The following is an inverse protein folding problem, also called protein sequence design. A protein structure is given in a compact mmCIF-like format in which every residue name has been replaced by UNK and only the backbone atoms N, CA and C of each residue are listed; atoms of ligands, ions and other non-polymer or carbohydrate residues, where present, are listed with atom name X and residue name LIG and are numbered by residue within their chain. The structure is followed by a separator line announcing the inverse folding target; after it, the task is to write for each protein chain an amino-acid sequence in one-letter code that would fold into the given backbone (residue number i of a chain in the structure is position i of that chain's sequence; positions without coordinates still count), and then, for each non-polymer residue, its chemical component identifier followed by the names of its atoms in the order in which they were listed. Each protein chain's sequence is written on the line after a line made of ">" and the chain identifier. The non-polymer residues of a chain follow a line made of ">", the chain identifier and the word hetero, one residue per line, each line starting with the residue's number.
data_IF_451839504684
#
_entry.id   IF_451839504684
#
_cell.length_a   1.000
_cell.length_b   1.000
_cell.length_c   1.000
_cell.angle_alpha   90.00
_cell.angle_beta   90.00
_cell.angle_gamma   90.00
#
_symmetry.space_group_name_H-M   'P 1'
#
loop_
_entity.id
_entity.type
_entity.pdbx_description
1 polymer ?
#
# COMPACT_ATOMS: atom_id res chain seq x y z
N UNK A 1 10.66 -11.82 18.95
CA UNK A 1 9.78 -12.26 17.26
C UNK A 1 9.21 -10.93 16.74
N UNK A 2 8.77 -10.70 15.50
CA UNK A 2 8.31 -9.63 15.07
C UNK A 2 7.08 -9.77 14.32
N UNK A 3 6.11 -9.12 14.37
CA UNK A 3 4.35 -9.01 13.16
C UNK A 3 4.08 -8.22 12.54
N UNK A 4 3.94 -7.75 11.12
CA UNK A 4 3.84 -6.48 10.74
C UNK A 4 2.38 -6.37 10.36
N UNK A 5 1.50 -7.18 10.55
CA UNK A 5 0.22 -7.47 10.34
C UNK A 5 -0.53 -6.61 11.83
N UNK A 6 -1.91 -6.25 11.69
CA UNK A 6 -3.09 -5.73 12.26
C UNK A 6 -3.59 -7.05 13.14
N UNK A 7 -3.71 -8.45 12.62
CA UNK A 7 -3.84 -9.49 13.02
C UNK A 7 -2.42 -10.57 12.59
N UNK A 8 -2.03 -11.10 13.88
CA UNK A 8 -1.08 -11.51 14.03
C UNK A 8 -1.01 -13.09 13.29
N UNK A 9 -0.06 -13.14 12.92
CA UNK A 9 -0.17 -14.75 12.27
C UNK A 9 -0.46 -15.76 13.36
N UNK A 10 -1.10 -17.28 13.49
CA UNK A 10 -1.22 -18.15 14.18
C UNK A 10 0.29 -18.42 15.12
N UNK A 11 1.36 -18.81 13.87
CA UNK A 11 2.54 -19.22 14.58
C UNK A 11 3.19 -18.04 15.69
N UNK A 12 2.77 -16.94 15.43
CA UNK A 12 3.79 -15.79 15.94
C UNK A 12 2.27 -15.70 17.00
N UNK A 13 0.93 -15.99 17.00
CA UNK A 13 0.27 -15.59 18.84
C UNK A 13 0.87 -16.41 19.49
N UNK A 14 1.29 -18.04 18.78
CA UNK A 14 1.84 -19.22 19.78
C UNK A 14 3.03 -18.78 20.42
N UNK A 15 3.63 -18.69 19.27
CA UNK A 15 5.45 -18.46 19.49
C UNK A 15 5.52 -17.32 20.49
N UNK A 16 5.09 -16.41 20.62
CA UNK A 16 4.70 -15.13 21.75
C UNK A 16 5.42 -15.74 23.35
N UNK A 17 4.33 -16.87 23.63
CA UNK A 17 4.81 -17.22 24.79
C UNK A 17 6.36 -17.72 25.35
N UNK A 18 7.00 -17.79 23.85
CA UNK A 18 8.25 -18.16 24.73
C UNK A 18 9.52 -17.17 24.03
N UNK A 19 9.33 -15.56 23.44
CA UNK A 19 10.05 -14.51 23.47
C UNK A 19 9.93 -13.80 24.91
N UNK A 20 10.91 -13.43 24.86
CA UNK A 20 10.70 -11.88 26.09
C UNK A 20 10.78 -11.04 25.55
N UNK A 21 10.51 -10.91 24.16
CA UNK A 21 9.64 -9.47 23.82
C UNK A 21 8.98 -10.06 22.26
N UNK A 22 7.86 -8.76 22.08
CA UNK A 22 6.97 -9.05 21.06
C UNK A 22 7.29 -7.57 19.98
N UNK A 23 7.29 -7.39 18.75
CA UNK A 23 7.57 -5.98 18.25
C UNK A 23 6.54 -6.02 17.04
N UNK A 24 5.75 -4.68 16.70
CA UNK A 24 4.70 -5.33 16.10
C UNK A 24 4.55 -4.01 14.94
N UNK A 25 4.53 -4.32 14.23
CA UNK A 25 4.56 -2.98 13.11
C UNK A 25 3.01 -2.45 12.55
N UNK A 26 2.40 -2.69 13.71
CA UNK A 26 0.81 -1.99 13.75
C UNK A 26 0.04 -2.27 15.27
N UNK A 27 0.24 -0.58 15.70
CA UNK A 27 -0.56 -1.27 17.13
C UNK A 27 -1.71 -1.83 17.51
N UNK A 28 -2.33 -1.81 16.61
CA UNK A 28 -3.78 -2.78 16.33
C UNK A 28 -3.72 -4.17 16.68
N UNK A 29 -2.36 -4.55 16.54
CA UNK A 29 -1.92 -5.82 16.61
C UNK A 29 -1.54 -6.38 18.21
N UNK A 30 -1.71 -5.34 19.11
CA UNK A 30 -1.41 -5.37 20.80
C UNK A 30 -2.56 -6.31 21.52
N UNK A 31 -3.76 -5.92 21.11
CA UNK A 31 -4.59 -6.65 21.95
C UNK A 31 -4.44 -8.48 21.68
N UNK A 32 -3.81 -9.34 20.54
CA UNK A 32 -3.70 -10.44 20.58
C UNK A 32 -2.39 -10.75 21.21
N UNK A 33 -1.70 -10.12 22.13
CA UNK A 33 -0.76 -10.71 23.13
C UNK A 33 -0.52 -9.90 24.53
N UNK A 34 -1.78 -10.43 25.56
CA UNK A 34 -1.95 -9.65 26.48
C UNK A 34 -1.34 -9.77 27.29
N UNK A 35 -0.57 -11.23 27.21
CA UNK A 35 0.35 -11.17 28.78
C UNK A 35 1.82 -11.25 28.17
N UNK A 36 2.20 -10.71 26.61
CA UNK A 36 3.68 -10.34 26.33
C UNK A 36 3.82 -9.03 26.88
N UNK A 37 5.46 -8.98 26.89
CA UNK A 37 5.95 -7.23 26.63
C UNK A 37 5.93 -7.04 25.20
N UNK A 38 5.30 -6.38 25.12
CA UNK A 38 5.16 -5.81 23.46
C UNK A 38 5.62 -3.97 23.39
N UNK A 39 6.50 -4.20 21.86
CA UNK A 39 6.62 -2.78 21.92
C UNK A 39 6.65 -1.98 19.86
N UNK A 40 6.00 -1.35 19.77
CA UNK A 40 5.39 -1.10 18.37
C UNK A 40 6.55 -0.59 17.59
N UNK A 41 7.50 -1.31 16.89
CA UNK A 41 8.47 -0.35 16.23
C UNK A 41 8.36 -0.22 15.14
N UNK A 42 7.07 -0.67 14.03
CA UNK A 42 6.67 -0.18 12.95
C UNK A 42 7.18 -1.75 12.24
N UNK A 43 7.49 -1.79 11.16
CA UNK A 43 8.22 -2.36 10.45
C UNK A 43 9.42 -1.45 9.77
N UNK A 44 10.60 -2.34 9.17
CA UNK A 44 11.59 -1.35 8.29
C UNK A 44 11.07 -1.41 6.84
N UNK A 45 11.86 -0.18 6.40
CA UNK A 45 11.32 0.01 5.07
C UNK A 45 12.63 -0.25 4.40
N UNK A 46 12.74 -0.25 3.35
CA UNK A 46 14.19 -0.34 2.14
C UNK A 46 14.30 1.06 2.25
N UNK A 47 15.90 1.00 2.20
CA UNK A 47 16.60 2.42 2.23
C UNK A 47 16.27 3.67 1.16
N UNK A 48 15.77 2.92 0.14
CA UNK A 48 15.67 3.71 -1.59
C UNK A 48 14.25 4.43 -1.47
N UNK A 49 13.48 4.45 -0.28
CA UNK A 49 12.19 5.08 -0.12
C UNK A 49 12.66 6.59 0.66
N UNK A 50 14.07 6.67 1.36
CA UNK A 50 14.54 7.79 2.34
C UNK A 50 14.62 9.14 1.22
N UNK A 51 14.74 8.68 0.13
CA UNK A 51 15.07 9.52 -1.11
C UNK A 51 14.52 9.55 -2.23
N UNK A 52 12.91 9.62 -2.36
CA UNK A 52 12.27 10.04 -3.61
C UNK A 52 13.25 10.82 -4.71
N UNK A 53 12.87 10.14 -6.25
CA UNK A 53 13.52 11.31 -6.97
C UNK A 53 12.12 12.26 -7.42
N UNK A 54 12.71 13.37 -7.83
CA UNK A 54 12.01 14.61 -8.07
C UNK A 54 10.52 14.10 -8.76
N UNK A 55 8.95 14.79 -8.74
CA UNK A 55 8.02 13.59 -9.47
C UNK A 55 8.36 14.03 -10.70
N UNK A 56 8.78 15.03 -11.45
CA UNK A 56 8.84 14.93 -12.91
C UNK A 56 9.79 14.15 -13.45
N UNK A 57 10.99 13.80 -12.76
CA UNK A 57 11.87 13.05 -13.40
C UNK A 57 10.79 11.71 -13.39
N UNK A 58 10.28 10.96 -12.52
CA UNK A 58 9.59 10.15 -12.24
C UNK A 58 8.33 10.03 -13.03
N UNK A 59 7.57 11.16 -13.58
CA UNK A 59 6.77 11.30 -14.66
C UNK A 59 6.95 11.05 -15.77
N UNK A 60 8.37 11.35 -16.24
CA UNK A 60 9.57 11.79 -17.54
C UNK A 60 9.06 9.81 -17.77
N UNK A 61 9.81 9.73 -16.78
CA UNK A 61 10.35 8.00 -16.97
C UNK A 61 9.18 7.24 -17.09
N UNK A 62 7.82 7.23 -16.76
CA UNK A 62 6.75 6.27 -17.16
C UNK A 62 5.94 7.03 -18.33
N UNK A 63 6.71 8.00 -18.86
CA UNK A 63 5.40 9.15 -20.07
C UNK A 63 4.19 9.25 -19.71
N UNK A 64 4.45 9.62 -17.84
CA UNK A 64 2.94 10.48 -17.62
C UNK A 64 3.54 12.49 -17.81
N UNK A 65 1.98 12.92 -17.82
CA UNK A 65 2.10 14.22 -18.18
C UNK A 65 2.00 15.36 -16.86
N UNK A 66 3.63 15.96 -17.08
CA UNK A 66 2.89 16.75 -15.34
C UNK A 66 1.61 17.85 -15.34
N UNK A 67 1.49 18.12 -14.43
CA UNK A 67 0.37 18.82 -14.04
C UNK A 67 -1.57 18.17 -13.76
N UNK A 68 -1.44 16.81 -14.08
CA UNK A 68 -2.18 15.82 -13.94
C UNK A 68 -2.15 15.08 -13.09
N UNK A 69 -3.07 14.73 -12.14
CA UNK A 69 -3.00 13.73 -10.92
C UNK A 69 -2.93 12.19 -11.37
N UNK A 70 -1.83 11.50 -10.96
CA UNK A 70 -1.47 9.97 -11.39
C UNK A 70 -1.69 8.86 -10.34
N UNK A 71 -2.47 8.06 -10.70
CA UNK A 71 -3.14 6.54 -9.91
C UNK A 71 -1.72 5.89 -10.05
N UNK A 72 -1.09 5.38 -8.99
CA UNK A 72 -0.38 4.17 -8.75
C UNK A 72 -1.15 3.27 -8.46
N UNK A 73 -1.21 1.79 -9.39
CA UNK A 73 -1.72 0.68 -8.61
C UNK A 73 -0.91 -0.52 -9.05
N UNK A 74 -1.07 -1.53 -7.56
CA UNK A 74 -0.32 -2.70 -7.56
C UNK A 74 -0.78 -3.64 -6.66
N UNK A 75 -0.36 -4.79 -7.38
CA UNK A 75 -1.17 -6.17 -6.64
C UNK A 75 -0.42 -6.88 -5.77
N UNK A 76 0.99 -6.38 -5.76
CA UNK A 76 1.60 -7.31 -4.83
C UNK A 76 2.63 -8.25 -5.93
N UNK A 77 3.57 -8.68 -5.68
CA UNK A 77 4.62 -9.85 -6.66
C UNK A 77 4.48 -10.73 -7.74
N UNK A 78 3.06 -11.23 -6.82
CA UNK A 78 2.73 -12.24 -7.82
C UNK A 78 1.41 -11.69 -8.70
N UNK A 79 1.01 -10.67 -8.51
CA UNK A 79 0.17 -9.87 -9.81
C UNK A 79 -0.91 -9.95 -9.01
N UNK A 80 -1.89 -9.20 -9.26
CA UNK A 80 -3.78 -9.32 -8.44
C UNK A 80 -4.72 -9.11 -9.58
N UNK A 81 -5.13 -10.38 -10.43
CA UNK A 81 -5.69 -10.24 -11.46
C UNK A 81 -7.17 -9.44 -11.89
N UNK A 82 -7.52 -9.87 -10.36
CA UNK A 82 -8.89 -9.13 -10.29
C UNK A 82 -8.77 -7.62 -10.07
N UNK A 83 -7.73 -6.95 -9.42
CA UNK A 83 -7.31 -5.67 -9.42
C UNK A 83 -7.16 -4.62 -10.32
N UNK A 84 -6.34 -5.84 -11.38
CA UNK A 84 -5.61 -5.54 -12.57
C UNK A 84 -7.15 -5.45 -13.45
N UNK A 85 -7.90 -5.77 -13.50
CA UNK A 85 -9.13 -5.57 -14.05
C UNK A 85 -10.09 -4.76 -13.80
N UNK A 86 -10.27 -4.38 -12.12
CA UNK A 86 -11.07 -3.03 -11.93
C UNK A 86 -10.26 -2.09 -12.13
N UNK A 87 -9.09 -1.68 -12.02
CA UNK A 87 -8.18 -0.35 -12.40
C UNK A 87 -8.43 -0.74 -14.08
N UNK A 88 -8.03 -1.31 -14.40
CA UNK A 88 -8.24 -1.22 -16.52
C UNK A 88 -9.82 -1.07 -17.01
N UNK A 89 -10.95 -1.12 -16.19
CA UNK A 89 -12.20 -0.68 -16.40
C UNK A 89 -12.28 0.77 -15.97
N UNK A 90 -11.97 0.97 -14.48
CA UNK A 90 -12.06 2.19 -13.55
C UNK A 90 -10.83 3.52 -14.77
N UNK A 91 -10.18 2.92 -15.31
CA UNK A 91 -9.48 4.04 -16.60
C UNK A 91 -10.19 4.12 -17.44
N UNK A 92 -10.77 3.03 -18.01
CA UNK A 92 -12.10 3.50 -18.87
C UNK A 92 -13.16 4.72 -18.33
N UNK A 93 -13.86 4.31 -17.14
CA UNK A 93 -15.16 5.32 -16.87
C UNK A 93 -14.14 7.02 -16.49
N UNK A 94 -12.70 6.66 -15.92
CA UNK A 94 -12.54 7.98 -15.67
C UNK A 94 -12.29 8.91 -17.06
N UNK A 95 -11.74 8.43 -18.33
CA UNK A 95 -11.92 8.98 -19.30
C UNK A 95 -10.25 10.02 -19.01
N UNK A 96 -10.03 11.31 -19.34
CA UNK A 96 -8.80 11.69 -19.50
C UNK A 96 -8.39 12.45 -18.07
N UNK A 97 -9.62 12.48 -17.17
CA UNK A 97 -9.35 13.07 -15.88
C UNK A 97 -8.10 12.68 -15.15
N UNK A 98 -7.38 11.65 -14.89
CA UNK A 98 -6.40 11.24 -14.23
C UNK A 98 -5.53 10.58 -15.64
N UNK A 99 -4.34 10.33 -14.73
CA UNK A 99 -3.48 9.18 -15.88
C UNK A 99 -3.16 8.27 -14.66
N UNK A 100 -2.98 6.72 -15.24
CA UNK A 100 -2.59 5.04 -14.47
C UNK A 100 -1.50 4.84 -14.32
N UNK A 101 -0.29 4.95 -13.44
CA UNK A 101 0.87 3.53 -13.64
C UNK A 101 0.01 2.68 -13.11
N UNK A 102 -0.27 1.61 -13.90
CA UNK A 102 -0.24 0.16 -13.58
C UNK A 102 0.57 -1.25 -13.19
N UNK A 103 1.22 -1.46 -12.34
CA UNK A 103 2.22 -2.47 -12.19
C UNK A 103 1.42 -4.15 -11.92
N UNK A 104 1.25 -4.53 -13.56
CA UNK A 104 0.47 -5.38 -13.48
C UNK A 104 0.88 -6.80 -12.91
N UNK A 105 1.90 -7.16 -12.53
CA UNK A 105 2.60 -8.57 -12.69
C UNK A 105 3.19 -8.77 -13.78
N UNK A 106 4.50 -9.67 -14.22
CA UNK A 106 4.83 -10.68 -15.43
C UNK A 106 3.91 -10.96 -16.24
N UNK A 107 3.44 -12.05 -15.30
CA UNK A 107 1.91 -13.03 -15.53
C UNK A 107 1.19 -12.08 -16.21
N UNK A 108 0.89 -10.94 -16.05
CA UNK A 108 -0.69 -10.59 -16.45
C UNK A 108 -0.65 -9.18 -17.27
N UNK A 109 0.41 -9.13 -17.58
CA UNK A 109 0.92 -8.18 -18.34
C UNK A 109 0.35 -7.90 -19.65
N UNK A 110 -0.01 -8.57 -20.31
CA UNK A 110 -0.23 -8.78 -21.90
C UNK A 110 -1.50 -8.90 -21.81
N UNK A 111 -2.34 -9.47 -20.32
CA UNK A 111 -3.53 -9.49 -20.78
C UNK A 111 -4.25 -8.22 -20.44
N UNK A 112 -3.51 -6.97 -19.09
CA UNK A 112 -4.04 -6.18 -18.34
C UNK A 112 -3.50 -4.67 -20.08
N UNK A 113 -2.49 -5.02 -20.65
CA UNK A 113 -2.18 -4.38 -21.89
C UNK A 113 -3.42 -4.25 -23.19
N UNK A 114 -3.94 -5.36 -23.26
CA UNK A 114 -5.37 -5.16 -24.17
C UNK A 114 -6.45 -5.26 -23.51
N UNK A 115 -6.53 -5.01 -22.24
CA UNK A 115 -7.95 -4.55 -21.46
C UNK A 115 -7.72 -3.06 -21.95
N UNK A 116 -6.54 -2.49 -21.51
CA UNK A 116 -6.19 -0.73 -21.66
C UNK A 116 -6.33 0.07 -22.65
N UNK A 117 -6.11 -1.34 -23.79
CA UNK A 117 -6.43 -0.58 -25.55
C UNK A 117 -5.62 0.49 -25.94
N UNK A 118 -4.55 0.18 -25.36
CA UNK A 118 -3.95 1.79 -26.03
C UNK A 118 -3.83 3.05 -25.70
N UNK A 119 -4.76 2.95 -24.66
CA UNK A 119 -4.72 4.83 -23.84
C UNK A 119 -4.07 5.29 -23.89
N UNK A 120 -3.38 6.62 -24.12
CA UNK A 120 -2.20 7.45 -24.16
C UNK A 120 -1.94 7.44 -22.45
N UNK A 121 -3.36 7.46 -21.59
CA UNK A 121 -3.95 7.57 -20.05
C UNK A 121 -2.90 6.93 -19.31
N UNK A 122 -2.68 5.93 -19.92
CA UNK A 122 -2.49 4.25 -19.24
C UNK A 122 -0.97 3.67 -19.12
N UNK A 123 -0.17 3.71 -18.81
CA UNK A 123 1.22 3.54 -18.06
C UNK A 123 1.03 1.92 -17.87
N UNK A 124 1.20 0.95 -18.63
CA UNK A 124 0.88 -0.51 -17.67
C UNK A 124 2.22 -1.18 -18.15
N UNK A 125 2.78 -1.69 -17.13
CA UNK A 125 4.19 -2.12 -16.61
C UNK A 125 3.90 -3.82 -15.87
N UNK A 126 4.72 -5.03 -16.57
CA UNK A 126 4.71 -5.69 -15.75
C UNK A 126 5.30 -6.42 -14.35
N UNK A 127 6.71 -5.44 -14.36
CA UNK A 127 7.41 -5.19 -12.83
C UNK A 127 8.01 -3.75 -12.90
N UNK A 128 8.06 -3.08 -11.65
CA UNK A 128 8.77 -2.18 -11.76
C UNK A 128 10.21 -2.32 -10.57
N UNK A 129 11.22 -2.16 -10.93
CA UNK A 129 12.44 -2.41 -10.24
C UNK A 129 13.00 -1.38 -9.51
N UNK A 130 12.37 -0.15 -9.95
CA UNK A 130 12.37 1.39 -9.45
C UNK A 130 10.94 1.97 -8.70
N UNK A 131 10.52 1.08 -7.63
CA UNK A 131 9.60 1.50 -6.94
C UNK A 131 9.39 2.86 -6.53
N UNK A 132 10.84 3.43 -5.98
CA UNK A 132 11.18 4.84 -5.52
C UNK A 132 10.33 5.87 -6.78
N UNK A 133 10.56 5.59 -7.62
CA UNK A 133 9.77 6.08 -9.00
C UNK A 133 8.27 6.22 -9.25
N UNK A 134 7.94 4.66 -9.05
CA UNK A 134 6.78 4.71 -9.05
C UNK A 134 6.10 5.00 -8.38
N UNK A 135 6.07 5.21 -6.86
CA UNK A 135 5.90 6.21 -5.85
C UNK A 135 5.44 7.75 -5.57
N UNK A 136 6.98 8.46 -6.46
CA UNK A 136 7.36 9.48 -6.69
C UNK A 136 6.31 10.20 -7.88
N UNK A 137 6.00 9.50 -8.74
CA UNK A 137 4.87 9.75 -9.78
C UNK A 137 3.58 9.47 -9.57
N UNK A 138 3.31 8.62 -8.30
CA UNK A 138 1.73 8.73 -7.64
C UNK A 138 1.53 9.14 -6.66
N UNK A 139 0.36 9.80 -7.09
CA UNK A 139 -0.38 11.13 -6.19
C UNK A 139 -1.56 10.10 -5.33
N UNK A 140 -1.63 9.30 -5.93
CA UNK A 140 -2.99 7.92 -4.85
C UNK A 140 -2.48 6.47 -5.41
N UNK A 141 -2.45 6.00 -4.38
CA UNK A 141 -2.16 4.37 -4.45
C UNK A 141 -3.51 3.31 -4.26
N UNK A 142 -3.67 2.37 -5.42
CA UNK A 142 -4.45 1.47 -5.03
C UNK A 142 -3.48 0.11 -5.14
N UNK A 143 -3.98 -0.76 -3.74
CA UNK A 143 -3.42 -1.98 -3.74
C UNK A 143 -3.54 -2.76 -2.62
N UNK A 144 -3.15 -4.02 -2.64
CA UNK A 144 -3.79 -4.69 -1.72
C UNK A 144 -3.08 -4.22 -0.32
N UNK A 145 -3.52 -4.63 0.92
CA UNK A 145 -3.27 -4.45 2.42
C UNK A 145 -2.41 -5.02 2.79
N UNK A 146 -1.06 -5.61 2.37
CA UNK A 146 -0.19 -6.29 2.44
C UNK A 146 0.95 -5.68 3.41
N UNK A 147 1.38 -6.03 4.43
CA UNK A 147 2.14 -5.33 6.21
C UNK A 147 3.02 -4.44 5.07
N UNK A 148 3.88 -5.31 4.14
CA UNK A 148 5.27 -4.64 3.62
C UNK A 148 4.43 -3.51 2.70
N UNK A 149 3.30 -3.61 1.64
CA UNK A 149 3.58 -2.69 0.85
C UNK A 149 2.47 -1.50 1.56
N UNK A 150 1.54 -1.77 2.81
CA UNK A 150 0.99 -0.77 3.89
C UNK A 150 2.26 0.37 4.22
N UNK A 151 3.34 -0.75 4.73
CA UNK A 151 4.70 0.08 5.48
C UNK A 151 4.95 0.85 4.45
N UNK A 152 5.51 0.88 3.37
CA UNK A 152 5.87 1.79 2.43
C UNK A 152 4.90 2.83 2.05
N UNK A 153 3.64 2.32 1.65
CA UNK A 153 3.17 3.88 1.82
C UNK A 153 2.87 4.71 2.66
N UNK A 154 3.05 4.19 4.32
CA UNK A 154 2.97 4.84 5.21
C UNK A 154 3.95 5.39 5.41
N UNK A 155 5.22 5.19 5.32
CA UNK A 155 6.74 5.86 5.62
C UNK A 155 6.90 6.90 4.29
N UNK A 156 5.94 6.60 2.74
CA UNK A 156 5.65 7.84 2.15
C UNK A 156 5.03 8.84 2.29
N UNK A 157 3.60 8.55 3.02
CA UNK A 157 2.33 9.39 3.37
C UNK A 157 1.98 9.09 2.40
N UNK A 158 1.37 8.34 1.29
CA UNK A 158 0.76 7.99 0.07
C UNK A 158 -0.54 7.41 0.58
N UNK A 159 -1.60 8.73 0.11
CA UNK A 159 -2.96 8.22 0.45
C UNK A 159 -3.20 7.25 -0.84
N UNK A 160 -4.33 6.67 0.07
CA UNK A 160 -4.61 4.88 -0.26
C UNK A 160 -5.98 4.34 -0.72
N UNK A 161 -6.33 4.12 -1.48
CA UNK A 161 -7.30 3.37 -1.78
C UNK A 161 -6.97 1.51 -1.43
N UNK A 162 -7.52 1.04 -0.42
CA UNK A 162 -7.09 -0.44 -0.07
C UNK A 162 -7.80 -1.41 -0.17
N UNK A 163 -7.42 -2.20 -1.27
CA UNK A 163 -8.27 -3.50 -1.63
C UNK A 163 -7.79 -4.90 -1.20
N UNK A 164 -8.03 -5.40 0.15
CA UNK A 164 -8.02 -6.27 0.55
C UNK A 164 -7.69 -7.86 -0.36
N UNK A 165 -6.65 -8.53 -0.20
CA UNK A 165 -7.04 -9.89 -0.57
C UNK A 165 -7.87 -10.63 -0.33
N UNK A 166 -9.19 -10.97 -0.34
CA UNK A 166 -10.21 -12.22 0.18
C UNK A 166 -10.07 -13.32 0.73
N UNK A 167 -9.22 -13.98 -0.08
CA UNK A 167 -8.08 -15.21 0.44
C UNK A 167 -6.69 -15.31 1.40
N UNK A 168 -6.89 -13.62 1.90
CA UNK A 168 -5.66 -13.98 3.06
C UNK A 168 -5.94 -14.71 3.87
N UNK A 169 -4.56 -15.53 4.62
CA UNK A 169 -5.11 -16.22 5.64
C UNK A 169 -5.31 -15.77 7.61
N UNK A 170 -6.48 -15.85 7.78
CA UNK A 170 -6.94 -15.36 8.83
C UNK A 170 -7.90 -13.86 8.71
N UNK A 171 -7.98 -13.69 7.03
CA UNK A 171 -8.57 -12.59 6.35
C UNK A 171 -7.83 -10.64 7.42
N UNK A 172 -6.30 -10.89 7.68
CA UNK A 172 -5.36 -10.31 8.21
C UNK A 172 -5.28 -9.07 7.40
N UNK A 173 -5.09 -9.24 6.11
CA UNK A 173 -5.37 -7.95 5.03
C UNK A 173 -6.64 -7.22 5.04
N UNK A 174 -7.72 -7.52 5.20
CA UNK A 174 -9.08 -6.58 5.82
C UNK A 174 -8.55 -6.03 6.98
N UNK A 175 -8.17 -6.56 7.93
CA UNK A 175 -8.07 -6.08 9.44
C UNK A 175 -6.25 -5.15 9.07
N UNK A 176 -5.58 -5.19 8.56
CA UNK A 176 -4.72 -4.40 7.79
C UNK A 176 -5.66 -3.05 7.73
N UNK A 177 -6.41 -3.35 6.33
CA UNK A 177 -6.74 -2.02 5.82
C UNK A 177 -7.89 -1.19 6.61
N UNK A 178 -8.75 -2.34 7.76
CA UNK A 178 -9.55 -1.74 8.65
C UNK A 178 -8.12 -0.07 9.45
N UNK A 179 -7.30 -1.06 9.85
CA UNK A 179 -6.65 0.04 10.82
C UNK A 179 -6.38 1.45 10.16
N UNK A 180 -6.02 1.23 8.80
CA UNK A 180 -5.78 2.54 8.39
C UNK A 180 -6.57 3.48 7.43
N UNK A 181 -7.93 2.80 7.44
CA UNK A 181 -9.34 3.43 7.26
C UNK A 181 -9.59 4.01 8.47
N UNK A 182 -9.17 3.72 9.84
CA UNK A 182 -10.20 3.86 10.86
C UNK A 182 -9.16 4.91 11.35
N UNK A 183 -7.98 5.27 10.80
CA UNK A 183 -6.95 6.40 11.12
C UNK A 183 -6.81 7.49 9.82
N UNK A 184 -8.05 7.58 8.90
CA UNK A 184 -8.29 8.30 8.32
C UNK A 184 -7.17 8.27 7.27
N UNK A 185 -6.56 6.95 6.96
CA UNK A 185 -5.03 7.31 5.73
C UNK A 185 -5.42 6.39 4.62
N UNK A 186 -6.92 5.91 4.37
CA UNK A 186 -7.07 4.85 3.23
C UNK A 186 -8.41 4.60 3.10
N UNK A 187 -8.90 4.72 2.51
CA UNK A 187 -10.57 4.09 1.58
C UNK A 187 -10.11 2.81 1.78
N UNK A 188 -10.87 1.70 2.17
CA UNK A 188 -11.02 0.47 2.54
C UNK A 188 -12.17 0.01 1.35
N UNK A 189 -11.52 -0.41 0.43
CA UNK A 189 -12.80 -1.11 -0.88
C UNK A 189 -12.98 -2.16 -1.07
N UNK A 190 -13.49 -2.95 -1.03
CA UNK A 190 -13.80 -4.62 -0.68
C UNK A 190 -13.90 -4.92 -2.17
N UNK A 191 -12.98 -6.09 -2.73
CA UNK A 191 -13.04 -6.35 -4.11
C UNK A 191 -14.25 -7.03 -4.57
N UNK A 192 -15.43 -7.06 -3.61
CA UNK A 192 -16.51 -8.16 -4.07
C UNK A 192 -17.87 -6.89 -4.62
N UNK A 193 -17.47 -5.82 -3.46
CA UNK A 193 -18.34 -4.30 -3.58
C UNK A 193 -18.04 -3.50 -4.97
N UNK A 194 -16.85 -4.28 -5.77
CA UNK A 194 -16.50 -2.84 -6.47
C UNK A 194 -16.50 -3.35 -8.01
N UNK A 195 -17.01 -2.16 -8.64
CA UNK A 195 -16.61 -2.67 -10.20
C UNK A 195 -15.95 -1.60 -10.96
N UNK A 196 -15.69 -1.79 -12.48
CA UNK A 196 -14.85 -0.23 -12.62
C UNK A 196 -15.61 1.46 -12.73
N UNK A 197 -16.70 1.27 -12.61
CA UNK A 197 -17.22 2.81 -12.26
C UNK A 197 -16.89 3.51 -10.55
N UNK A 198 -17.68 2.10 -9.71
CA UNK A 198 -17.49 2.65 -8.25
C UNK A 198 -15.46 2.79 -7.91
N UNK A 199 -14.92 2.44 -8.87
CA UNK A 199 -13.70 2.47 -8.60
C UNK A 199 -13.59 3.63 -8.90
N UNK A 200 -13.68 4.21 -10.27
CA UNK A 200 -13.38 5.33 -10.58
C UNK A 200 -14.38 6.55 -10.10
N UNK A 201 -15.41 6.40 -9.79
CA UNK A 201 -16.24 7.19 -8.73
C UNK A 201 -15.39 7.68 -7.31
N UNK A 202 -14.39 6.57 -6.47
CA UNK A 202 -13.86 6.62 -5.73
C UNK A 202 -12.41 7.57 -5.78
N UNK A 203 -12.07 7.16 -6.97
CA UNK A 203 -10.27 7.95 -7.57
C UNK A 203 -10.93 8.98 -7.65
N UNK A 204 -12.19 9.57 -8.68
CA UNK A 204 -12.49 11.04 -8.57
C UNK A 204 -13.00 12.15 -7.26
N UNK A 205 -13.37 11.41 -6.31
CA UNK A 205 -13.80 11.86 -4.99
C UNK A 205 -12.85 12.34 -4.32
N UNK A 206 -11.65 10.94 -4.41
CA UNK A 206 -10.69 11.49 -3.56
C UNK A 206 -9.68 12.80 -4.31
N UNK A 207 -9.18 12.45 -5.67
CA UNK A 207 -8.54 13.80 -6.12
C UNK A 207 -9.10 14.83 -6.63
N UNK A 208 -10.70 15.20 -6.76
CA UNK A 208 -11.33 15.95 -6.38
C UNK A 208 -11.41 17.04 -5.53
N UNK A 209 -11.21 16.26 -4.34
CA UNK A 209 -10.97 17.18 -3.03
C UNK A 209 -9.82 17.26 -2.49
N UNK A 210 -8.79 17.88 -2.83
CA UNK A 210 -7.35 18.38 -2.45
C UNK A 210 -7.19 18.24 -1.28
N UNK A 211 -7.91 19.16 -0.15
CA UNK A 211 -7.99 19.11 1.16
C UNK A 211 -8.04 17.60 1.75
N UNK A 212 -9.21 16.54 1.63
CA UNK A 212 -9.43 15.39 1.86
C UNK A 212 -8.15 14.29 1.69
N UNK A 213 -7.63 14.46 0.54
CA UNK A 213 -6.02 13.77 0.02
C UNK A 213 -5.03 14.22 0.87
N UNK A 214 -4.44 15.59 1.23
CA UNK A 214 -3.81 15.85 1.86
C UNK A 214 -3.80 15.78 3.66
N UNK A 215 -5.13 15.45 3.85
CA UNK A 215 -5.59 14.91 5.30
C UNK A 215 -5.23 13.70 5.65
N UNK A 216 -5.54 12.76 4.62
CA UNK A 216 -4.95 11.36 4.41
C UNK A 216 -3.42 11.24 4.03
N UNK A 217 -2.86 11.94 3.36
CA UNK A 217 -1.40 11.67 3.49
C UNK A 217 -1.28 12.03 4.60
N UNK A 218 -1.35 13.09 4.97
CA UNK A 218 -0.93 13.44 6.63
C UNK A 218 -0.88 12.38 7.65
N UNK A 219 -2.89 11.73 7.87
CA UNK A 219 -2.68 10.68 8.12
C UNK A 219 -1.84 9.10 8.07
N UNK A 220 -2.00 8.98 6.89
CA UNK A 220 -0.94 8.00 6.56
C UNK A 220 0.50 7.80 7.03
N UNK A 221 1.11 8.91 6.92
CA UNK A 221 2.53 9.47 7.54
C UNK A 221 2.27 9.20 8.84
N UNK A 222 1.30 9.78 9.40
CA UNK A 222 1.68 9.54 11.17
C UNK A 222 1.89 8.04 11.61
N UNK A 223 1.29 7.15 10.67
CA UNK A 223 0.80 5.31 10.72
C UNK A 223 2.13 4.68 10.78
N UNK A 224 3.28 5.61 10.39
CA UNK A 224 4.70 5.31 10.22
C UNK A 224 6.04 5.62 11.22
N UNK A 225 6.50 4.49 11.44
CA UNK A 225 7.97 4.92 12.09
C UNK A 225 9.19 4.22 11.36
N UNK A 226 9.98 5.89 11.42
CA UNK A 226 10.91 6.26 10.37
C UNK A 226 12.38 5.07 10.73
N UNK A 227 12.38 4.89 12.29
CA UNK A 227 13.47 4.56 12.41
C UNK A 227 13.41 2.97 13.24
N UNK A 228 12.33 2.32 12.32
CA UNK A 228 12.40 0.40 12.46
C UNK A 228 12.99 -0.53 12.94
N UNK A 229 13.84 0.25 11.71
CA UNK A 229 15.36 -0.76 11.90
C UNK A 229 16.33 -0.74 12.99
N UNK A 230 16.40 0.42 13.53
CA UNK A 230 17.31 0.92 14.57
C UNK A 230 16.71 0.47 15.88
N UNK A 231 15.16 0.30 16.27
CA UNK A 231 14.38 0.10 17.35
C UNK A 231 14.01 -0.99 17.60
N UNK A 232 14.32 -2.06 16.33
CA UNK A 232 14.52 -3.60 16.64
C UNK A 232 15.74 -4.21 17.05
N UNK A 233 16.65 -3.33 16.66
CA UNK A 233 18.03 -3.49 16.59
C UNK A 233 18.99 -3.32 18.00
N UNK A 234 18.02 -2.03 18.91
CA UNK A 234 18.14 -1.82 20.26
C UNK A 234 17.65 -2.61 21.22
N UNK A 235 16.52 -3.20 20.82
CA UNK A 235 15.55 -4.72 21.47
C UNK A 235 16.57 -5.66 21.49
N UNK A 236 17.24 -6.29 19.85
CA UNK A 236 17.67 -7.35 20.44
C UNK A 236 18.58 -7.43 20.99
N UNK A 237 19.87 -6.18 20.80
CA UNK A 237 20.95 -5.95 21.48
C UNK A 237 20.59 -5.91 23.48
N UNK A 238 19.82 -5.14 23.48
CA UNK A 238 19.10 -5.38 25.23
C UNK A 238 18.87 -6.27 25.79
N UNK A 239 18.16 -7.29 24.22
CA UNK A 239 17.51 -8.47 24.73
C UNK A 239 18.90 -9.49 25.33
N UNK A 240 20.09 -9.51 24.88
CA UNK A 240 21.27 -10.27 24.88
C UNK A 240 22.28 -10.15 25.58
N UNK A 241 22.37 -8.48 26.64
CA UNK A 241 23.41 -8.23 27.53
C UNK A 241 22.66 -8.99 28.91
#
# INVERSE_FOLDING_TARGET
>A
MHDSNALPGKSNRVGARWCTKVLLGLEAARKYFPHSEVEVTGTPVRAEFRNLPPKEEALAKFGLQPGRPVVLSFGGSQGAMRINTLVAEASRESGDRVQWLQIAGRADEARVKGLVGGRVNHTVTGFCDDMPSAYAAGDLVISRSGGASLTEVAFLGKPSVLVPYPFAADDHQTRNAESFEKAGAAVLARERDLDGGRLAGIVGDLLGAPDKLQAMASAMRALSVDDSAGMICDVIEGACG
#
